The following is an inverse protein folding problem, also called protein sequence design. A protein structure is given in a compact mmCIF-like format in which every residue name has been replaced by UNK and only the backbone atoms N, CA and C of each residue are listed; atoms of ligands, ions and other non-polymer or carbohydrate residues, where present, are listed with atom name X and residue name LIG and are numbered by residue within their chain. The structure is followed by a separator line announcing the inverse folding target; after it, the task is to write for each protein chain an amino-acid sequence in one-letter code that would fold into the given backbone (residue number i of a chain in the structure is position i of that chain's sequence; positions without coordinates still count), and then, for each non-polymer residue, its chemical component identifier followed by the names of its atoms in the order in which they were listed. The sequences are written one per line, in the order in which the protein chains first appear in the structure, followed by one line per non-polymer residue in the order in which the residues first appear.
data_IF_811166601461
#
_entry.id   IF_811166601461
#
_cell.length_a   1.000
_cell.length_b   1.000
_cell.length_c   1.000
_cell.angle_alpha   90.00
_cell.angle_beta   90.00
_cell.angle_gamma   90.00
#
_symmetry.space_group_name_H-M   'P 1'
#
loop_
_entity.id
_entity.type
_entity.pdbx_description
1 polymer ?
#
# COMPACT_ATOMS: atom_id res chain seq x y z
N UNK A 1 17.28 -4.32 9.64
CA UNK A 1 16.79 -4.01 11.11
C UNK A 1 15.00 -4.59 10.69
N UNK A 2 14.63 -4.41 12.46
CA UNK A 2 12.91 -4.76 12.59
C UNK A 2 12.54 -3.58 12.41
N UNK A 3 11.08 -3.04 11.79
CA UNK A 3 10.72 -1.61 11.91
C UNK A 3 10.56 -1.40 13.48
N UNK A 4 11.20 -0.05 14.07
CA UNK A 4 10.18 0.26 15.38
C UNK A 4 9.06 -0.34 15.57
N UNK A 5 8.65 -0.42 16.70
CA UNK A 5 7.44 -0.89 17.56
C UNK A 5 6.05 0.55 17.23
N UNK A 6 7.16 1.81 17.48
CA UNK A 6 6.70 2.94 17.60
C UNK A 6 5.45 3.51 16.11
N UNK A 7 6.63 3.05 15.17
CA UNK A 7 6.09 3.38 13.72
C UNK A 7 5.46 2.87 13.39
N UNK A 8 4.98 1.12 13.54
CA UNK A 8 4.33 0.23 13.47
C UNK A 8 2.82 0.99 14.26
N UNK A 9 2.80 1.32 15.18
CA UNK A 9 1.70 2.09 15.87
C UNK A 9 1.03 3.27 15.00
N UNK A 10 2.01 4.22 14.81
CA UNK A 10 1.36 5.19 13.66
C UNK A 10 1.17 4.28 12.44
N UNK A 11 1.66 3.41 11.82
CA UNK A 11 1.20 2.73 10.33
C UNK A 11 0.03 2.31 10.63
N UNK A 12 -0.20 1.75 11.91
CA UNK A 12 -1.82 1.19 12.02
C UNK A 12 -2.31 1.99 11.99
N UNK A 13 -2.67 3.20 12.71
CA UNK A 13 -3.32 4.34 12.88
C UNK A 13 -3.74 5.03 11.75
N UNK A 14 -2.40 5.46 10.86
CA UNK A 14 -2.38 5.85 9.23
C UNK A 14 -3.74 4.71 8.34
N UNK A 15 -3.20 3.68 8.45
CA UNK A 15 -4.17 2.24 7.58
C UNK A 15 -5.82 2.76 8.16
N UNK A 16 -5.89 2.54 9.04
CA UNK A 16 -7.26 2.54 10.01
C UNK A 16 -8.28 3.99 9.47
N UNK A 17 -7.51 5.46 9.27
CA UNK A 17 -7.44 6.64 9.30
C UNK A 17 -8.18 6.87 7.54
N UNK A 18 -7.62 5.66 7.09
CA UNK A 18 -7.30 6.36 4.98
C UNK A 18 -8.54 5.27 4.78
N UNK A 19 -9.85 4.31 5.60
CA UNK A 19 -10.56 3.72 5.29
C UNK A 19 -11.90 4.62 5.11
N UNK A 20 -12.85 5.21 4.87
CA UNK A 20 -14.22 5.44 4.93
C UNK A 20 -15.12 4.75 5.84
N UNK A 21 -15.93 5.43 6.36
CA UNK A 21 -16.44 4.17 7.06
C UNK A 21 -17.16 3.62 6.75
N UNK A 22 -18.17 3.80 5.77
CA UNK A 22 -19.00 3.34 4.31
C UNK A 22 -18.55 2.56 3.72
N UNK A 23 -17.09 2.68 3.52
CA UNK A 23 -15.93 1.72 2.57
C UNK A 23 -15.40 0.54 3.27
N UNK A 24 -15.38 0.48 4.72
CA UNK A 24 -14.95 -0.83 5.77
C UNK A 24 -14.91 -2.36 5.13
N UNK A 25 -16.38 -2.02 4.75
CA UNK A 25 -16.54 -3.66 4.45
C UNK A 25 -16.34 -3.81 3.36
N UNK A 26 -16.10 -2.79 2.44
CA UNK A 26 -16.09 -3.42 0.90
C UNK A 26 -14.31 -2.96 0.57
N UNK A 27 -13.31 -2.21 1.45
CA UNK A 27 -12.01 -2.05 1.54
C UNK A 27 -11.21 -1.93 2.88
N UNK A 28 -10.17 -2.71 2.92
CA UNK A 28 -9.32 -2.59 4.21
C UNK A 28 -7.89 -1.87 3.88
N UNK A 29 -7.13 -0.77 4.29
CA UNK A 29 -5.60 -0.39 3.80
C UNK A 29 -5.41 -1.25 5.03
N UNK A 30 -4.15 -2.03 4.92
CA UNK A 30 -3.39 -2.61 5.69
C UNK A 30 -1.96 -2.73 6.01
N UNK A 31 -1.17 -3.12 6.40
CA UNK A 31 0.51 -3.05 6.08
C UNK A 31 0.97 -4.64 6.84
N UNK A 32 2.12 -5.29 5.80
CA UNK A 32 2.83 -5.63 6.43
C UNK A 32 4.49 -5.79 6.57
N UNK A 33 5.26 -6.01 7.64
CA UNK A 33 6.53 -5.99 7.77
C UNK A 33 7.47 -6.96 7.43
N UNK A 34 8.51 -6.69 6.89
CA UNK A 34 9.40 -7.83 6.58
C UNK A 34 10.74 -7.28 7.05
N UNK A 35 11.67 -7.90 7.78
CA UNK A 35 12.82 -6.69 8.73
C UNK A 35 12.63 -5.39 8.48
N UNK A 36 13.50 -4.80 7.70
CA UNK A 36 13.59 -3.31 7.64
C UNK A 36 12.42 -2.46 6.54
N UNK A 37 11.07 -3.76 5.82
CA UNK A 37 10.64 -3.22 4.74
C UNK A 37 8.98 -3.14 5.37
N UNK A 38 8.18 -2.45 5.30
CA UNK A 38 6.96 -2.31 5.51
C UNK A 38 6.26 -2.13 4.00
N UNK A 39 5.37 -3.09 3.79
CA UNK A 39 4.69 -2.72 2.66
C UNK A 39 3.22 -2.12 2.86
N UNK A 40 2.40 -1.57 2.22
CA UNK A 40 1.10 -1.17 2.16
C UNK A 40 0.27 -2.00 1.46
N UNK A 41 -0.67 -2.61 1.63
CA UNK A 41 -1.49 -2.87 1.34
C UNK A 41 -2.88 -2.28 1.30
N UNK A 42 -3.73 -2.55 -0.47
CA UNK A 42 -4.90 -2.28 -0.56
C UNK A 42 -5.96 -4.23 -0.80
N UNK A 43 -6.80 -3.70 0.39
CA UNK A 43 -7.64 -5.07 0.47
C UNK A 43 -8.91 -5.15 0.53
N UNK A 44 -9.36 -5.73 -0.76
CA UNK A 44 -10.59 -5.86 -1.35
C UNK A 44 -12.00 -6.79 -0.84
N UNK A 45 -12.42 -7.65 -0.71
CA UNK A 45 -13.31 -8.20 -0.94
C UNK A 45 -13.72 -9.23 -2.62
N UNK A 46 -13.66 -10.37 -2.77
CA UNK A 46 -13.69 -10.87 -4.23
C UNK A 46 -14.86 -10.27 -4.61
N UNK A 47 -14.94 -10.18 -5.72
CA UNK A 47 -15.95 -9.28 -6.72
C UNK A 47 -17.09 -10.57 -7.25
N UNK A 48 -16.82 -11.79 -6.94
CA UNK A 48 -17.79 -12.77 -7.07
C UNK A 48 -17.28 -13.74 -6.09
N UNK A 49 -17.84 -13.47 -4.85
CA UNK A 49 -18.13 -14.22 -3.41
C UNK A 49 -18.43 -15.71 -4.20
N UNK A 50 -19.20 -15.95 -5.08
CA UNK A 50 -19.36 -17.56 -5.83
C UNK A 50 -18.01 -18.25 -6.41
N UNK A 51 -16.85 -17.37 -6.86
CA UNK A 51 -15.56 -17.78 -7.17
C UNK A 51 -14.28 -18.04 -6.53
N UNK A 52 -15.07 -17.37 -4.72
CA UNK A 52 -13.96 -17.69 -4.39
C UNK A 52 -13.75 -16.58 -2.62
N UNK A 53 -13.36 -17.27 -1.58
CA UNK A 53 -14.07 -16.37 -0.27
C UNK A 53 -12.77 -15.64 0.05
N UNK A 54 -11.46 -15.82 -0.69
CA UNK A 54 -10.59 -14.58 -0.75
C UNK A 54 -10.41 -13.36 -0.99
N UNK A 55 -10.18 -12.54 0.12
CA UNK A 55 -9.30 -10.80 -0.20
C UNK A 55 -8.47 -10.91 -0.64
N UNK A 56 -8.80 -9.95 -1.76
CA UNK A 56 -7.55 -9.62 -2.14
C UNK A 56 -6.52 -8.95 -1.49
N UNK A 57 -5.22 -8.81 -2.01
CA UNK A 57 -4.29 -7.78 -1.28
C UNK A 57 -3.18 -7.28 -2.23
N UNK A 58 -3.72 -6.36 -2.63
CA UNK A 58 -2.58 -5.54 -3.45
C UNK A 58 -1.59 -4.63 -2.78
N UNK A 59 -0.27 -4.51 -3.52
CA UNK A 59 0.43 -3.64 -3.06
C UNK A 59 0.57 -2.33 -3.44
N UNK A 60 0.42 -1.06 -2.93
CA UNK A 60 0.25 -0.14 -3.26
C UNK A 60 1.27 0.99 -2.91
N UNK A 61 2.61 0.67 -1.89
CA UNK A 61 3.22 1.19 -1.75
C UNK A 61 4.31 0.69 -0.87
N UNK A 62 5.24 0.75 -0.90
CA UNK A 62 6.42 0.10 -0.09
C UNK A 62 7.74 1.16 0.46
N UNK A 63 7.90 0.93 1.96
CA UNK A 63 8.76 2.06 2.52
C UNK A 63 9.67 1.31 3.15
N UNK A 64 11.25 1.12 2.61
CA UNK A 64 12.76 0.62 3.06
C UNK A 64 12.86 1.60 4.04
N UNK A 65 13.47 1.05 5.44
CA UNK A 65 13.83 1.75 6.42
C UNK A 65 15.48 1.70 6.26
N UNK A 66 16.35 2.81 6.67
CA UNK A 66 17.99 2.13 6.55
C UNK A 66 18.39 2.34 5.31
N UNK A 67 17.89 2.81 4.08
CA UNK A 67 17.72 3.28 2.71
C UNK A 67 17.91 4.49 2.24
N UNK A 68 18.40 5.20 1.66
CA UNK A 68 19.91 4.81 1.16
C UNK A 68 20.73 4.70 2.72
N UNK A 69 20.22 5.49 3.50
CA UNK A 69 21.38 5.73 5.17
C UNK A 69 20.77 5.63 6.43
N UNK A 70 21.59 5.22 7.24
CA UNK A 70 20.57 4.90 8.71
C UNK A 70 19.89 5.79 8.81
N UNK A 71 18.62 5.59 9.46
CA UNK A 71 17.59 6.58 10.02
C UNK A 71 16.79 7.03 9.02
N UNK A 72 16.64 7.26 7.57
CA UNK A 72 15.96 7.32 6.40
C UNK A 72 15.09 6.47 6.08
N UNK A 73 14.02 6.36 5.25
CA UNK A 73 13.29 5.32 4.44
C UNK A 73 13.24 6.29 3.58
N UNK A 74 13.04 5.49 2.54
CA UNK A 74 12.50 5.44 0.70
C UNK A 74 11.67 4.94 0.81
N UNK A 75 10.81 5.79 0.11
CA UNK A 75 9.29 5.07 -0.22
C UNK A 75 9.65 4.59 -1.93
N UNK A 76 8.98 3.53 -2.40
CA UNK A 76 8.96 2.53 -3.58
C UNK A 76 7.78 2.34 -4.24
N UNK A 77 7.08 2.83 -5.35
CA UNK A 77 5.74 2.50 -5.58
C UNK A 77 5.56 1.08 -6.68
N UNK A 78 4.76 0.91 -6.76
CA UNK A 78 4.88 -0.52 -7.57
C UNK A 78 4.35 -0.05 -9.16
N UNK A 79 5.41 -0.91 -9.99
CA UNK A 79 5.92 0.03 -11.22
C UNK A 79 4.71 -0.42 -12.54
N UNK A 80 3.51 -1.55 -11.83
CA UNK A 80 2.57 -2.52 -12.54
C UNK A 80 1.53 -3.57 -11.98
N UNK A 81 0.49 -3.07 -12.54
CA UNK A 81 -0.25 -4.14 -11.39
C UNK A 81 -0.46 -5.85 -10.91
N UNK A 82 0.38 -6.31 -12.37
CA UNK A 82 1.04 -7.51 -12.54
C UNK A 82 2.11 -8.18 -12.14
N UNK A 83 3.04 -7.09 -11.75
CA UNK A 83 4.62 -7.04 -11.71
C UNK A 83 4.52 -6.94 -9.82
N UNK A 84 4.41 -8.12 -9.02
CA UNK A 84 4.34 -7.60 -7.82
C UNK A 84 5.55 -7.26 -6.60
N UNK A 85 6.96 -7.23 -7.87
CA UNK A 85 8.18 -7.66 -7.73
C UNK A 85 8.63 -6.40 -8.03
N UNK A 86 7.98 -5.81 -9.08
CA UNK A 86 8.79 -4.30 -9.91
C UNK A 86 8.17 -3.10 -8.87
N UNK A 87 9.38 -2.43 -8.37
CA UNK A 87 9.39 -1.37 -7.50
C UNK A 87 10.24 -0.41 -8.14
N UNK A 88 9.51 0.77 -8.23
CA UNK A 88 10.48 2.24 -8.44
C UNK A 88 10.46 3.11 -7.62
N UNK A 89 12.07 3.38 -7.01
CA UNK A 89 11.97 4.41 -6.16
C UNK A 89 11.07 5.82 -6.16
N UNK A 90 10.76 6.49 -5.32
CA UNK A 90 10.05 6.98 -5.62
C UNK A 90 11.20 8.84 -5.24
N UNK A 91 11.08 9.87 -6.85
CA UNK A 91 11.69 10.47 -7.47
C UNK A 91 12.12 11.84 -6.27
N UNK A 92 11.13 11.65 -4.95
CA UNK A 92 11.00 13.25 -4.29
C UNK A 92 12.02 12.74 -2.86
N UNK A 93 12.40 11.61 -2.83
CA UNK A 93 14.02 10.99 -2.24
C UNK A 93 13.35 10.43 -0.92
N UNK A 94 14.15 10.41 0.10
CA UNK A 94 14.00 10.03 0.85
C UNK A 94 13.51 10.37 2.29
N UNK A 95 12.93 10.53 3.33
CA UNK A 95 12.77 11.02 4.18
C UNK A 95 12.90 11.14 5.98
N UNK A 96 13.51 11.00 7.07
CA UNK A 96 13.44 10.58 8.11
C UNK A 96 11.88 9.82 9.02
N UNK A 97 11.02 9.99 8.48
CA UNK A 97 9.91 10.06 8.86
C UNK A 97 8.97 9.31 7.47
N UNK A 98 8.53 7.72 7.48
CA UNK A 98 8.04 7.06 6.85
C UNK A 98 6.60 7.61 6.43
N UNK A 99 5.98 7.84 7.53
CA UNK A 99 4.42 8.86 7.33
C UNK A 99 4.62 10.14 6.42
N UNK A 100 5.57 10.74 6.63
CA UNK A 100 5.77 12.01 5.50
C UNK A 100 5.82 11.55 4.14
N UNK A 101 6.70 9.84 4.25
CA UNK A 101 6.41 9.59 2.66
C UNK A 101 4.79 9.02 1.82
N UNK A 102 4.02 8.47 3.42
CA UNK A 102 2.91 7.97 2.78
C UNK A 102 1.82 8.81 2.56
N UNK A 103 2.42 10.25 2.74
CA UNK A 103 1.36 11.74 2.72
C UNK A 103 1.35 11.50 0.89
N UNK A 104 2.97 11.30 0.38
CA UNK A 104 2.99 11.15 -1.16
C UNK A 104 2.24 10.46 -2.12
N UNK A 105 1.36 9.45 -1.15
CA UNK A 105 0.85 8.33 -2.03
C UNK A 105 -0.54 8.52 -1.43
N UNK A 106 -0.95 9.04 -0.41
CA UNK A 106 -2.30 8.96 -0.06
C UNK A 106 -3.37 9.28 -0.51
N UNK A 107 -3.25 10.20 -2.10
CA UNK A 107 -4.36 10.53 -2.71
C UNK A 107 -4.40 8.99 -3.82
N UNK A 108 -3.48 8.83 -4.32
CA UNK A 108 -3.21 7.40 -5.02
C UNK A 108 -3.74 6.47 -4.43
N UNK A 109 -3.84 5.88 -2.50
CA UNK A 109 -3.98 5.32 -2.09
C UNK A 109 -5.63 5.28 -1.63
N UNK A 110 -6.01 6.47 -1.61
CA UNK A 110 -7.49 6.84 -1.62
C UNK A 110 -8.26 6.91 -2.93
N UNK A 111 -7.43 7.12 -3.98
CA UNK A 111 -8.23 7.28 -5.32
C UNK A 111 -7.89 5.72 -6.59
N UNK A 112 -7.93 4.92 -5.82
CA UNK A 112 -7.69 3.52 -6.09
C UNK A 112 -8.67 3.17 -6.18
N UNK A 113 -9.87 2.94 -7.05
CA UNK A 113 -11.04 2.87 -7.19
C UNK A 113 -10.76 1.72 -7.72
N UNK A 114 -11.72 0.33 -7.95
CA UNK A 114 -11.55 -1.25 -8.38
C UNK A 114 -10.90 -0.18 -10.36
N UNK A 115 -10.31 -1.35 -10.77
CA UNK A 115 -9.87 -1.21 -12.66
C UNK A 115 -11.15 -1.29 -13.13
N UNK A 116 -11.49 -0.12 -13.74
CA UNK A 116 -12.57 0.02 -14.90
C UNK A 116 -12.62 -0.97 -15.61
N UNK A 117 -13.04 -2.58 -15.82
CA UNK A 117 -12.90 -3.33 -16.35
C UNK A 117 -13.52 -2.75 -18.03
N UNK A 118 -12.41 -2.13 -18.51
CA UNK A 118 -12.82 -2.28 -20.22
C UNK A 118 -12.34 -3.15 -20.60
N UNK A 119 -13.10 -4.37 -20.54
CA UNK A 119 -12.82 -5.56 -21.34
C UNK A 119 -13.49 -4.74 -22.90
N UNK A 120 -12.36 -5.52 -23.58
CA UNK A 120 -12.95 -5.22 -24.97
C UNK A 120 -14.05 -5.54 -25.40
N UNK A 121 -14.85 -4.58 -25.77
CA UNK A 121 -16.48 -4.75 -26.31
C UNK A 121 -16.01 -5.16 -27.73
N UNK A 122 -16.27 -6.42 -27.57
CA UNK A 122 -15.81 -6.96 -29.38
C UNK A 122 -16.91 -8.44 -29.29
N UNK A 123 -17.67 -8.98 -30.00
CA UNK A 123 -17.95 -7.98 -31.08
C UNK A 123 -18.32 -10.08 -32.40
#
# INVERSE_FOLDING_TARGET
MSVPEEIRVRLSHWCTAHVPDDERALRQIAYTTSGDEVTILDRRPPTFPELGAAWTATPVARLRRDDPEPGLWTLHRPVAENSPDAWERDVAGPADDPLVLLARVEDAVRAAAPPRNTGPASG
#
